data_IF_129002954378
#
_entry.id   IF_129002954378
#
_cell.length_a   1.000
_cell.length_b   1.000
_cell.length_c   1.000
_cell.angle_alpha   90.00
_cell.angle_beta   90.00
_cell.angle_gamma   90.00
#
_symmetry.space_group_name_H-M   'P 1'
#
loop_
_entity.id
_entity.type
_entity.pdbx_description
1 polymer ?
#
# COMPACT_ATOMS: atom_id res chain seq x y z
N UNK A 1 -21.31 -17.46 -23.77
CA UNK A 1 -21.49 -15.84 -24.12
C UNK A 1 -21.33 -15.61 -22.60
N UNK A 2 -20.54 -14.85 -21.79
CA UNK A 2 -20.54 -14.20 -20.26
C UNK A 2 -21.20 -13.19 -20.14
N UNK A 3 -22.43 -13.31 -19.17
CA UNK A 3 -23.40 -12.51 -18.57
C UNK A 3 -22.50 -11.17 -18.16
N UNK A 4 -22.23 -9.77 -18.95
CA UNK A 4 -21.74 -8.61 -18.52
C UNK A 4 -22.69 -8.38 -17.03
N UNK A 5 -22.45 -8.69 -15.65
CA UNK A 5 -23.28 -8.51 -14.62
C UNK A 5 -23.04 -6.64 -14.58
N UNK A 6 -24.50 -5.82 -14.94
CA UNK A 6 -24.45 -4.53 -14.61
C UNK A 6 -23.87 -4.10 -12.90
N UNK A 7 -22.26 -3.66 -12.94
CA UNK A 7 -21.62 -3.28 -11.88
C UNK A 7 -22.60 -2.14 -11.17
N UNK A 8 -23.17 -2.10 -9.94
CA UNK A 8 -23.93 -1.18 -9.57
C UNK A 8 -23.25 -0.21 -9.09
N UNK A 9 -24.00 1.47 -9.76
CA UNK A 9 -23.64 2.74 -8.97
C UNK A 9 -22.50 2.68 -8.07
N UNK A 10 -23.16 1.86 -6.91
CA UNK A 10 -22.42 1.97 -6.10
C UNK A 10 -21.09 1.52 -5.49
N UNK A 11 -20.89 0.40 -6.35
CA UNK A 11 -19.69 -0.25 -6.55
C UNK A 11 -18.80 0.01 -7.32
N UNK A 12 -18.87 1.08 -8.09
CA UNK A 12 -17.78 2.14 -9.00
C UNK A 12 -17.51 2.92 -8.15
N UNK A 13 -18.47 3.67 -7.50
CA UNK A 13 -18.08 4.90 -6.36
C UNK A 13 -17.33 4.00 -5.77
N UNK A 14 -16.91 3.11 -4.77
CA UNK A 14 -16.18 2.37 -4.03
C UNK A 14 -14.57 1.95 -4.38
N UNK A 15 -14.81 1.73 -5.46
CA UNK A 15 -13.71 1.12 -6.28
C UNK A 15 -13.04 2.59 -6.88
N UNK A 16 -13.50 3.64 -7.17
CA UNK A 16 -12.81 5.07 -7.51
C UNK A 16 -12.26 5.79 -6.05
N UNK A 17 -12.93 5.43 -5.09
CA UNK A 17 -12.53 6.18 -3.46
C UNK A 17 -11.31 5.86 -3.46
N UNK A 18 -11.37 3.97 -3.55
CA UNK A 18 -10.40 2.92 -3.31
C UNK A 18 -9.30 3.31 -4.01
N UNK A 19 -9.10 3.57 -5.57
CA UNK A 19 -7.96 4.65 -6.02
C UNK A 19 -7.63 5.91 -5.90
N UNK A 20 -8.36 5.92 -5.85
CA UNK A 20 -8.40 7.73 -5.00
C UNK A 20 -7.88 8.00 -3.84
N UNK A 21 -8.50 7.44 -2.85
CA UNK A 21 -6.98 6.83 -1.39
C UNK A 21 -5.83 6.56 -1.54
N UNK A 22 -5.71 5.38 -2.61
CA UNK A 22 -4.24 4.45 -2.30
C UNK A 22 -3.18 5.78 -3.63
N UNK A 23 -3.93 6.36 -4.45
CA UNK A 23 -3.25 7.70 -4.88
C UNK A 23 -2.48 8.75 -4.00
N UNK A 24 -3.66 9.00 -2.98
CA UNK A 24 -2.98 10.04 -2.18
C UNK A 24 -2.32 9.62 -1.18
N UNK A 25 -2.49 8.38 -0.64
CA UNK A 25 -1.03 7.81 -0.07
C UNK A 25 -0.01 7.88 -0.45
N UNK A 26 0.07 6.87 -1.63
CA UNK A 26 1.57 7.21 -2.64
C UNK A 26 2.24 8.66 -2.64
N UNK A 27 1.21 9.74 -3.13
CA UNK A 27 1.86 11.17 -2.95
C UNK A 27 2.83 11.99 -1.41
N UNK A 28 1.85 11.25 -0.38
CA UNK A 28 2.83 11.38 0.96
C UNK A 28 4.08 10.40 1.05
N UNK A 29 4.55 9.72 0.20
CA UNK A 29 5.05 8.45 0.13
C UNK A 29 4.59 7.21 1.43
N UNK A 30 3.38 7.39 1.72
CA UNK A 30 2.67 6.02 2.96
C UNK A 30 1.66 4.98 2.24
N UNK A 31 3.28 4.22 1.98
CA UNK A 31 1.94 3.14 1.34
C UNK A 31 -0.06 2.32 1.78
N UNK A 32 -0.11 1.41 1.34
CA UNK A 32 -1.58 0.95 2.02
C UNK A 32 -0.77 -0.40 2.84
N UNK A 33 -1.07 -0.82 3.75
CA UNK A 33 -0.92 -1.46 4.96
C UNK A 33 -1.31 -2.88 4.68
N UNK A 34 -2.53 -2.97 4.10
CA UNK A 34 -3.48 -4.15 3.76
C UNK A 34 -3.34 -4.76 2.93
N UNK A 35 -2.83 -3.99 1.79
CA UNK A 35 -2.13 -4.65 0.74
C UNK A 35 -0.76 -5.35 0.50
N UNK A 36 -0.48 -4.25 1.39
CA UNK A 36 1.52 -5.04 1.42
C UNK A 36 1.01 -6.13 2.45
N UNK A 37 0.03 -6.59 3.38
CA UNK A 37 0.11 -7.58 4.34
C UNK A 37 -0.40 -8.46 3.46
N UNK A 38 -0.89 -8.36 1.91
CA UNK A 38 -1.97 -9.43 1.73
C UNK A 38 -0.86 -9.77 0.53
N UNK A 39 0.41 -9.01 0.23
CA UNK A 39 1.10 -9.07 -0.42
C UNK A 39 2.25 -10.14 -0.15
N UNK A 40 2.88 -9.84 1.12
CA UNK A 40 3.58 -10.73 2.11
C UNK A 40 3.20 -12.39 2.16
N UNK A 41 2.02 -12.29 2.81
CA UNK A 41 1.40 -13.49 2.71
C UNK A 41 1.47 -14.53 1.60
N UNK A 42 1.12 -13.69 0.42
CA UNK A 42 1.16 -14.45 -0.68
C UNK A 42 2.57 -14.86 -2.07
N UNK A 43 3.07 -13.93 -1.53
CA UNK A 43 4.75 -14.08 -1.83
C UNK A 43 5.94 -14.76 -1.20
N UNK A 44 5.47 -14.50 0.08
CA UNK A 44 6.52 -14.86 1.09
C UNK A 44 5.78 -15.04 2.17
N UNK A 45 5.38 -16.86 2.10
CA UNK A 45 4.96 -17.33 2.77
C UNK A 45 5.63 -17.79 4.15
N UNK A 46 6.96 -18.01 4.07
CA UNK A 46 7.67 -17.86 5.06
C UNK A 46 8.01 -16.64 5.87
N UNK A 47 7.75 -15.26 5.83
CA UNK A 47 7.89 -14.52 6.77
C UNK A 47 6.66 -13.60 7.27
N UNK A 48 6.36 -13.16 8.07
CA UNK A 48 5.13 -12.32 9.04
C UNK A 48 5.24 -10.87 8.00
N UNK A 49 4.35 -10.57 8.26
CA UNK A 49 4.10 -8.96 7.35
C UNK A 49 4.92 -8.16 8.78
N UNK A 50 5.17 -7.12 8.51
CA UNK A 50 5.37 -6.22 9.40
C UNK A 50 3.87 -5.40 10.31
N UNK A 51 4.04 -5.31 11.29
CA UNK A 51 3.30 -4.87 12.38
C UNK A 51 2.79 -3.16 11.22
N UNK A 52 1.87 -2.74 11.35
CA UNK A 52 1.51 -1.30 10.81
C UNK A 52 1.93 -0.48 11.33
N UNK A 53 2.44 -0.01 12.45
CA UNK A 53 3.36 1.05 13.11
C UNK A 53 4.46 0.93 12.41
N UNK A 54 5.46 -0.52 12.64
CA UNK A 54 6.76 -0.89 11.78
C UNK A 54 6.71 -0.64 9.92
N UNK A 55 5.07 -1.05 9.59
CA UNK A 55 5.46 -0.45 8.00
C UNK A 55 5.18 1.11 7.66
N UNK A 56 4.46 1.80 8.84
CA UNK A 56 4.25 3.36 8.80
C UNK A 56 5.76 3.84 9.28
N UNK A 57 6.96 3.49 9.86
CA UNK A 57 8.49 3.51 10.47
C UNK A 57 8.98 3.68 9.51
N UNK A 58 9.16 2.43 8.85
CA UNK A 58 9.85 1.73 7.59
C UNK A 58 9.70 2.66 6.73
N UNK A 59 8.18 3.17 6.16
CA UNK A 59 7.86 4.10 4.75
C UNK A 59 8.33 5.66 4.97
N UNK A 60 8.03 6.19 6.88
CA UNK A 60 8.65 7.32 7.04
C UNK A 60 10.74 7.41 7.09
N UNK A 61 11.23 6.20 7.34
CA UNK A 61 12.49 6.24 7.37
C UNK A 61 12.93 5.94 5.97
N UNK A 62 12.32 5.46 4.99
CA UNK A 62 12.75 5.42 3.42
C UNK A 62 12.68 6.60 2.55
N UNK A 63 11.74 7.92 3.58
CA UNK A 63 11.34 8.88 3.20
C UNK A 63 12.22 9.98 3.45
N UNK A 64 12.33 10.10 4.67
CA UNK A 64 13.22 11.21 5.06
C UNK A 64 14.09 11.13 6.06
N UNK A 65 14.83 9.52 5.79
CA UNK A 65 16.40 9.58 6.36
C UNK A 65 15.96 8.85 7.71
N UNK A 66 15.24 9.16 8.38
CA UNK A 66 15.08 9.37 10.04
C UNK A 66 16.10 8.31 10.74
N UNK A 67 16.59 8.25 11.80
CA UNK A 67 17.41 6.64 11.74
C UNK A 67 18.33 6.07 11.46
N UNK A 68 19.07 6.72 10.51
CA UNK A 68 20.40 6.87 10.29
C UNK A 68 20.57 5.40 9.17
N UNK A 69 19.56 5.26 8.65
CA UNK A 69 19.73 3.76 7.68
C UNK A 69 19.84 4.05 6.23
N UNK A 70 18.93 4.86 6.08
CA UNK A 70 18.64 4.65 4.35
C UNK A 70 18.32 5.80 3.68
N UNK A 71 18.69 7.40 4.59
CA UNK A 71 18.26 8.71 3.86
C UNK A 71 18.91 8.41 2.09
N UNK A 72 18.53 8.46 1.38
CA UNK A 72 18.76 9.30 -0.17
C UNK A 72 20.40 8.32 -0.29
N UNK A 73 20.72 7.63 -0.53
CA UNK A 73 21.53 7.35 -1.38
C UNK A 73 21.12 7.33 -2.94
N UNK A 74 21.53 8.26 -3.09
CA UNK A 74 22.37 9.37 -4.33
C UNK A 74 22.99 7.90 -5.04
N UNK A 75 22.83 7.35 -5.98
CA UNK A 75 23.38 6.76 -7.11
C UNK A 75 24.44 8.08 -8.18
#
# INVERSE_FOLDING_TARGET
>A
MAMLQPQSLRSRLQTLSKCVCDGARLMVGQGDYAAYAAHIRQTHPDQAPMTELEFFRNRENARFGVGNTSGFRCC
#
